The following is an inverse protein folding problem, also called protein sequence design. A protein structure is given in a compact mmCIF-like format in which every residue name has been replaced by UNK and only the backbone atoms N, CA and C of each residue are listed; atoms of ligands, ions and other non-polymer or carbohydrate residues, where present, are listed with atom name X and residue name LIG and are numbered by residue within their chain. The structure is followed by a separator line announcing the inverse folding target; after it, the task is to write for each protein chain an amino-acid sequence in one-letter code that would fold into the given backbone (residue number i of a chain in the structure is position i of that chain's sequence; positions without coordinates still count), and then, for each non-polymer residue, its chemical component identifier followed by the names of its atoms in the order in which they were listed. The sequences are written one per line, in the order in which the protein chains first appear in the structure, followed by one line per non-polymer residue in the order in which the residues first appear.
data_IF_359249100746
#
_entry.id   IF_359249100746
#
_cell.length_a   1.000
_cell.length_b   1.000
_cell.length_c   1.000
_cell.angle_alpha   90.00
_cell.angle_beta   90.00
_cell.angle_gamma   90.00
#
_symmetry.space_group_name_H-M   'P 1'
#
loop_
_entity.id
_entity.type
_entity.pdbx_description
1 polymer ?
#
# COMPACT_ATOMS: atom_id res chain seq x y z
N UNK A 1 -9.19 2.30 19.36
CA UNK A 1 -9.30 2.69 18.36
C UNK A 1 -9.23 1.67 17.49
N UNK A 2 -10.36 1.09 16.81
CA UNK A 2 -9.88 -0.03 15.84
C UNK A 2 -9.27 0.02 14.89
N UNK A 3 -8.58 -0.83 14.70
CA UNK A 3 -7.63 -1.05 13.36
C UNK A 3 -8.36 -0.97 11.80
N UNK A 4 -7.91 -0.20 10.98
CA UNK A 4 -8.48 -0.60 9.37
C UNK A 4 -7.71 -2.27 9.46
N UNK A 5 -8.97 -2.68 8.34
CA UNK A 5 -8.62 -4.13 7.66
C UNK A 5 -7.92 -3.51 6.53
N UNK A 6 -7.03 -4.74 6.32
CA UNK A 6 -6.01 -4.49 4.76
C UNK A 6 -6.58 -5.72 4.31
N UNK A 7 -7.07 -5.25 2.63
CA UNK A 7 -7.16 -6.22 2.60
C UNK A 7 -6.25 -5.98 0.68
N UNK A 8 -6.42 -7.25 0.39
CA UNK A 8 -5.36 -7.52 -1.30
C UNK A 8 -6.33 -7.96 -2.25
N UNK A 9 -6.03 -7.59 -3.66
CA UNK A 9 -6.42 -7.68 -4.92
C UNK A 9 -5.89 -9.21 -5.05
N UNK A 10 -6.88 -9.89 -5.74
CA UNK A 10 -5.81 -11.07 -6.25
C UNK A 10 -4.41 -10.65 -7.37
N UNK A 11 -4.41 -10.21 -7.85
CA UNK A 11 -3.16 -9.47 -8.60
C UNK A 11 -2.47 -9.09 -7.56
N UNK A 12 -2.72 -7.88 -6.84
CA UNK A 12 -1.91 -7.98 -5.29
C UNK A 12 -0.96 -8.71 -4.91
N UNK A 13 -1.83 -9.66 -4.54
CA UNK A 13 -1.67 -10.53 -3.31
C UNK A 13 -0.72 -11.63 -4.35
N UNK A 14 -0.45 -11.57 -5.46
CA UNK A 14 0.27 -12.81 -6.57
C UNK A 14 1.75 -12.35 -6.52
N UNK A 15 1.36 -10.00 -6.89
CA UNK A 15 2.61 -9.79 -6.89
C UNK A 15 3.81 -10.32 -5.25
N UNK A 16 2.80 -10.09 -4.21
CA UNK A 16 3.60 -9.68 -3.09
C UNK A 16 4.17 -11.44 -3.19
N UNK A 17 3.81 -12.86 -3.36
CA UNK A 17 3.99 -14.06 -3.46
C UNK A 17 5.61 -14.06 -4.24
N UNK A 18 5.45 -13.39 -5.42
CA UNK A 18 6.34 -13.27 -6.59
C UNK A 18 7.89 -12.86 -5.98
N UNK A 19 7.17 -11.65 -5.07
CA UNK A 19 8.75 -10.84 -4.81
C UNK A 19 9.85 -11.24 -3.50
N UNK A 20 10.82 -11.14 -3.27
CA UNK A 20 12.01 -11.34 -2.42
C UNK A 20 11.04 -11.05 -1.11
N UNK A 21 11.10 -11.84 -0.19
CA UNK A 21 10.55 -12.26 1.34
C UNK A 21 11.15 -11.11 1.97
N UNK A 22 12.12 -10.23 1.81
CA UNK A 22 12.79 -8.94 2.50
C UNK A 22 11.11 -8.18 2.22
N UNK A 23 11.49 -7.92 1.22
CA UNK A 23 10.60 -6.75 0.33
C UNK A 23 9.03 -6.86 0.56
N UNK A 24 8.83 -8.11 0.33
CA UNK A 24 7.59 -8.13 1.10
C UNK A 24 7.27 -8.55 2.18
N UNK A 25 8.00 -8.82 3.16
CA UNK A 25 7.93 -8.35 5.13
C UNK A 25 7.81 -6.80 4.84
N UNK A 26 8.61 -5.93 4.02
CA UNK A 26 8.93 -4.79 4.58
C UNK A 26 7.54 -4.35 4.29
N UNK A 27 7.06 -4.61 2.90
CA UNK A 27 6.04 -3.75 2.49
C UNK A 27 4.93 -4.13 3.39
N UNK A 28 4.67 -5.39 4.01
CA UNK A 28 3.71 -5.82 5.28
C UNK A 28 3.92 -5.19 6.48
N UNK A 29 4.66 -4.81 6.80
CA UNK A 29 5.02 -4.08 8.43
C UNK A 29 4.39 -2.42 8.03
N UNK A 30 5.20 -2.44 6.89
CA UNK A 30 4.48 -1.14 6.03
C UNK A 30 2.83 -0.92 6.48
N UNK A 31 2.60 -1.85 5.95
CA UNK A 31 1.04 -1.84 6.01
C UNK A 31 0.60 -1.95 7.50
N UNK A 32 1.06 -2.65 8.17
CA UNK A 32 0.50 -3.04 9.29
C UNK A 32 0.58 -1.17 10.31
N UNK A 33 1.62 -0.52 10.39
CA UNK A 33 1.12 0.77 10.34
C UNK A 33 0.49 1.47 9.98
N UNK A 34 0.43 1.65 8.41
CA UNK A 34 -0.60 2.19 7.57
C UNK A 34 -2.30 2.04 8.45
N UNK A 35 -2.61 0.29 8.70
CA UNK A 35 -3.70 -0.19 9.37
C UNK A 35 -4.03 0.95 10.25
N UNK A 36 -3.24 1.38 11.63
CA UNK A 36 -3.17 1.91 12.57
C UNK A 36 -3.49 3.31 12.57
N UNK A 37 -2.90 3.94 11.22
CA UNK A 37 -3.37 5.29 11.32
C UNK A 37 -3.44 5.65 9.60
N UNK A 38 -3.56 5.18 8.82
CA UNK A 38 -4.07 5.68 7.56
C UNK A 38 -3.39 6.90 7.28
N UNK A 39 -3.42 7.68 7.32
CA UNK A 39 -3.37 9.11 6.93
C UNK A 39 -2.15 9.64 6.95
N UNK A 40 -1.46 9.29 8.42
CA UNK A 40 -0.09 9.41 8.45
C UNK A 40 0.83 9.14 7.32
N UNK A 41 0.82 8.02 7.16
CA UNK A 41 1.50 7.49 6.39
C UNK A 41 1.30 7.50 4.55
N UNK A 42 0.43 7.76 4.27
CA UNK A 42 0.08 7.79 2.61
C UNK A 42 -0.22 9.77 2.35
N UNK A 43 -0.05 9.49 0.65
CA UNK A 43 -0.54 10.81 0.07
C UNK A 43 -1.67 10.50 -0.81
N UNK A 44 -2.11 11.62 -1.25
CA UNK A 44 -3.74 11.15 -2.30
C UNK A 44 -3.09 11.36 -3.17
N UNK A 45 -3.91 11.15 -4.61
CA UNK A 45 -3.23 11.17 -5.53
C UNK A 45 -4.21 12.10 -6.07
N UNK A 46 -3.36 12.82 -6.78
CA UNK A 46 -4.09 14.32 -7.74
C UNK A 46 -5.69 13.33 -8.53
N UNK A 47 -6.43 13.89 -8.54
CA UNK A 47 -7.85 13.96 -9.57
C UNK A 47 -8.45 12.44 -9.05
N UNK A 48 -7.68 11.54 -8.60
CA UNK A 48 -8.27 10.02 -8.01
C UNK A 48 -8.53 10.24 -6.49
N UNK A 49 -9.79 9.09 -5.71
CA UNK A 49 -9.74 9.05 -4.94
C UNK A 49 -8.88 7.63 -4.18
N UNK A 50 -7.43 7.89 -4.37
CA UNK A 50 -6.48 7.00 -4.32
C UNK A 50 -5.65 7.31 -3.30
N UNK A 51 -4.48 6.76 -2.74
CA UNK A 51 -3.66 6.74 -2.21
C UNK A 51 -2.15 5.84 -2.35
N UNK A 52 -1.19 6.64 -2.21
CA UNK A 52 -0.10 6.30 -2.43
C UNK A 52 1.06 6.08 -1.37
N UNK A 53 1.28 4.66 -0.83
CA UNK A 53 2.62 5.00 0.00
C UNK A 53 4.02 4.57 -0.66
N UNK A 54 5.46 4.80 -0.63
CA UNK A 54 6.42 4.77 -1.24
C UNK A 54 6.77 3.84 -0.01
N UNK A 55 7.37 2.55 -0.33
CA UNK A 55 8.42 1.33 0.68
C UNK A 55 9.23 0.98 -0.06
N UNK A 56 10.45 1.02 0.43
CA UNK A 56 11.63 1.07 -0.55
C UNK A 56 11.86 1.34 -2.01
N UNK A 57 11.64 0.46 -2.74
CA UNK A 57 11.61 0.52 -4.55
C UNK A 57 10.25 0.31 -4.97
N UNK A 58 9.27 0.15 -3.76
CA UNK A 58 7.84 -0.18 -4.51
C UNK A 58 6.76 1.32 -4.13
N UNK A 59 6.12 1.57 -4.97
CA UNK A 59 4.90 2.34 -4.98
C UNK A 59 3.69 1.76 -4.38
N UNK A 60 2.44 1.13 -3.18
CA UNK A 60 1.74 0.47 -3.15
C UNK A 60 0.20 1.61 -3.15
N UNK A 61 -0.59 1.30 -4.10
CA UNK A 61 -1.67 2.40 -4.43
C UNK A 61 -2.65 1.18 -3.84
N UNK A 62 -3.61 2.56 -2.84
CA UNK A 62 -4.85 2.02 -2.09
C UNK A 62 -5.92 2.69 -2.11
N UNK A 63 -7.32 2.50 -1.67
CA UNK A 63 -8.50 2.87 -1.40
C UNK A 63 -8.58 2.96 0.20
N UNK A 64 -9.07 4.03 0.35
CA UNK A 64 -9.20 3.81 1.83
C UNK A 64 -10.66 4.31 2.20
N UNK A 65 -11.64 3.36 2.88
CA UNK A 65 -13.03 3.55 3.28
C UNK A 65 -13.02 3.98 5.13
N UNK A 66 -13.29 5.18 5.28
CA UNK A 66 -13.24 5.34 6.55
C UNK A 66 -13.95 5.26 7.35
N UNK A 67 -15.94 5.04 6.36
CA UNK A 67 -16.53 4.50 7.36
C UNK A 67 -16.51 2.78 7.83
N UNK A 68 -15.98 2.00 6.25
CA UNK A 68 -15.86 0.93 6.99
C UNK A 68 -14.55 0.49 7.83
N UNK A 69 -13.83 0.98 7.43
CA UNK A 69 -12.63 0.73 8.37
C UNK A 69 -12.01 -0.48 7.29
N UNK A 70 -11.69 -0.20 5.97
CA UNK A 70 -11.17 -0.82 5.01
C UNK A 70 -10.22 -0.44 4.68
N UNK A 71 -9.01 -1.07 4.37
CA UNK A 71 -8.03 -0.69 3.04
C UNK A 71 -7.88 -1.60 2.23
N UNK A 72 -8.02 -1.10 0.77
CA UNK A 72 -8.10 -2.17 -0.14
C UNK A 72 -7.09 -1.81 -1.67
N UNK A 73 -5.57 -2.51 -1.07
CA UNK A 73 -4.88 -2.28 -1.64
C UNK A 73 -4.97 -3.00 -3.20
N UNK A 74 -4.66 -1.96 -4.38
CA UNK A 74 -5.37 -2.27 -5.68
C UNK A 74 -4.24 -2.42 -6.65
N UNK A 75 -3.24 -1.73 -6.25
CA UNK A 75 -2.06 -1.97 -7.32
C UNK A 75 -0.63 -1.89 -6.24
N UNK A 76 0.29 -2.90 -6.95
CA UNK A 76 1.96 -2.82 -6.40
C UNK A 76 2.55 -2.54 -7.16
N UNK A 77 3.49 -1.48 -7.25
CA UNK A 77 4.41 -1.17 -8.39
C UNK A 77 6.29 -1.00 -7.92
N UNK A 78 7.02 -1.77 -8.90
CA UNK A 78 8.62 -1.16 -8.62
C UNK A 78 8.69 0.05 -9.41
N UNK A 79 9.54 0.76 -8.35
CA UNK A 79 9.60 1.82 -8.61
C UNK A 79 10.78 1.92 -9.63
N UNK A 80 11.50 2.23 -10.83
CA UNK A 80 13.04 2.33 -11.15
C UNK A 80 13.86 3.48 -10.21
N UNK A 81 14.88 3.41 -9.70
CA UNK A 81 15.65 4.50 -9.60
C UNK A 81 15.57 5.57 -10.57
N UNK A 82 15.87 4.97 -11.70
CA UNK A 82 15.66 5.98 -12.90
C UNK A 82 14.36 6.73 -13.28
N UNK A 83 13.38 6.47 -12.78
CA UNK A 83 12.04 7.33 -13.05
C UNK A 83 12.21 8.18 -11.88
N UNK A 84 12.76 8.41 -11.02
CA UNK A 84 12.85 9.76 -10.18
C UNK A 84 14.01 10.86 -10.67
N UNK A 85 14.12 10.90 -12.11
CA UNK A 85 15.68 11.58 -12.41
C UNK A 85 14.70 13.10 -13.58
#
# INVERSE_FOLDING_TARGET
MPDYEVKWTETTARFLEKMESGDTERILEKMNLVSKNPFRYVKRLKGIPLYSLRTGKYMVIMSIEREKLVILVVEVEKKNVYDDL
#
